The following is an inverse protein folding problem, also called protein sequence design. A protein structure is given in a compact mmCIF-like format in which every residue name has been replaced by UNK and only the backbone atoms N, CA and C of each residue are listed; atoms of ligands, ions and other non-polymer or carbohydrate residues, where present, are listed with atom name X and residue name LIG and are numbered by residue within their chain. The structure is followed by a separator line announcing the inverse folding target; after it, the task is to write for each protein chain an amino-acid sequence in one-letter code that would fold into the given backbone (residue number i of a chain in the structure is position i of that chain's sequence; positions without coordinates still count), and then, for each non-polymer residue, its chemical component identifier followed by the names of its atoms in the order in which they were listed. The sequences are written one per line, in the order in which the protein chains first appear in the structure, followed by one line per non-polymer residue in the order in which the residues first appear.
data_IF_027063247610
#
_entry.id   IF_027063247610
#
_cell.length_a   1.000
_cell.length_b   1.000
_cell.length_c   1.000
_cell.angle_alpha   90.00
_cell.angle_beta   90.00
_cell.angle_gamma   90.00
#
_symmetry.space_group_name_H-M   'P 1'
#
loop_
_entity.id
_entity.type
_entity.pdbx_description
1 polymer ?
#
# COMPACT_ATOMS: atom_id res chain seq x y z
N UNK A 1 -39.84 -73.83 67.47
CA UNK A 1 -39.57 -74.93 66.54
C UNK A 1 -39.28 -73.64 65.64
N UNK A 2 -37.98 -73.37 65.55
CA UNK A 2 -36.88 -72.54 64.18
C UNK A 2 -38.01 -71.57 63.85
N UNK A 3 -36.68 -70.62 62.70
CA UNK A 3 -34.97 -70.10 63.09
C UNK A 3 -35.15 -68.99 62.68
N UNK A 4 -34.69 -68.11 62.87
CA UNK A 4 -34.33 -66.66 62.76
C UNK A 4 -33.16 -66.54 61.96
N UNK A 5 -33.18 -66.60 60.34
CA UNK A 5 -32.15 -65.41 59.73
C UNK A 5 -32.55 -65.14 58.42
N UNK A 6 -32.92 -63.37 58.55
CA UNK A 6 -33.01 -62.47 57.44
C UNK A 6 -31.45 -62.54 56.83
N UNK A 7 -31.60 -62.74 55.39
CA UNK A 7 -30.36 -63.15 54.34
C UNK A 7 -30.42 -61.61 54.15
N UNK A 8 -29.26 -61.10 54.55
CA UNK A 8 -29.26 -59.11 53.59
C UNK A 8 -27.70 -60.14 52.89
N UNK A 9 -27.81 -59.49 51.33
CA UNK A 9 -26.90 -59.76 50.61
C UNK A 9 -25.48 -58.82 50.54
N UNK A 10 -24.83 -58.88 51.47
CA UNK A 10 -23.04 -57.50 51.24
C UNK A 10 -23.09 -58.00 50.23
N UNK A 11 -22.69 -56.86 49.16
CA UNK A 11 -21.93 -56.21 48.47
C UNK A 11 -20.55 -55.95 49.09
N UNK A 12 -19.78 -57.19 49.19
CA UNK A 12 -18.30 -56.62 49.60
C UNK A 12 -17.30 -56.57 48.46
N UNK A 13 -17.35 -55.15 47.52
CA UNK A 13 -16.17 -54.21 47.29
C UNK A 13 -15.38 -54.02 48.18
N UNK A 14 -14.08 -54.50 48.12
CA UNK A 14 -13.33 -54.05 49.21
C UNK A 14 -13.08 -52.31 48.89
N UNK A 15 -12.39 -51.96 49.90
CA UNK A 15 -12.27 -50.41 49.86
C UNK A 15 -11.12 -50.26 48.92
N UNK A 16 -10.38 -50.35 48.57
CA UNK A 16 -9.57 -50.63 48.05
C UNK A 16 -9.84 -51.36 46.33
N UNK A 17 -10.56 -51.84 45.95
CA UNK A 17 -11.45 -52.34 44.65
C UNK A 17 -12.15 -50.52 44.35
N UNK A 18 -12.80 -50.30 45.16
CA UNK A 18 -13.47 -49.08 44.79
C UNK A 18 -12.52 -47.86 44.60
N UNK A 19 -11.43 -47.89 45.11
CA UNK A 19 -10.22 -46.98 44.81
C UNK A 19 -9.26 -46.90 44.05
N UNK A 20 -9.17 -48.41 43.82
CA UNK A 20 -8.75 -48.29 42.35
C UNK A 20 -9.46 -48.57 41.26
N UNK A 21 -10.76 -48.30 41.04
CA UNK A 21 -11.80 -48.03 40.15
C UNK A 21 -11.36 -46.49 39.92
N UNK A 22 -11.88 -45.60 41.36
CA UNK A 22 -12.06 -44.40 41.15
C UNK A 22 -10.84 -43.83 40.35
N UNK A 23 -9.43 -44.33 40.47
CA UNK A 23 -8.07 -43.68 40.31
C UNK A 23 -7.43 -43.88 38.35
N UNK A 24 -8.50 -45.30 38.16
CA UNK A 24 -8.71 -45.56 36.87
C UNK A 24 -9.16 -44.72 36.11
N UNK A 25 -10.54 -43.98 36.55
CA UNK A 25 -11.60 -43.62 35.68
C UNK A 25 -11.06 -42.02 36.06
N UNK A 26 -10.36 -41.32 36.93
CA UNK A 26 -9.34 -40.18 37.12
C UNK A 26 -8.61 -40.19 35.92
N UNK A 27 -7.52 -41.15 36.07
CA UNK A 27 -6.23 -41.30 34.72
C UNK A 27 -6.99 -41.17 33.34
N UNK A 28 -7.97 -41.77 33.14
CA UNK A 28 -8.43 -41.65 31.82
C UNK A 28 -8.99 -40.27 31.70
N UNK A 29 -9.66 -39.71 32.32
CA UNK A 29 -10.95 -38.18 32.88
C UNK A 29 -9.17 -37.14 32.23
N UNK A 30 -8.22 -37.35 33.36
CA UNK A 30 -7.10 -36.38 33.11
C UNK A 30 -6.70 -36.36 31.74
N UNK A 31 -6.05 -37.75 31.36
CA UNK A 31 -5.67 -37.91 29.70
C UNK A 31 -6.41 -37.47 28.68
N UNK A 32 -7.93 -37.50 28.95
CA UNK A 32 -8.96 -37.25 27.67
C UNK A 32 -8.69 -35.17 28.19
N UNK A 33 -8.67 -34.43 28.94
CA UNK A 33 -8.39 -33.33 29.04
C UNK A 33 -7.34 -32.98 28.68
N UNK A 34 -6.03 -33.48 28.78
CA UNK A 34 -4.73 -33.49 28.42
C UNK A 34 -4.64 -33.25 27.10
N UNK A 35 -5.25 -33.86 26.14
CA UNK A 35 -5.51 -34.30 24.93
C UNK A 35 -6.45 -33.26 24.20
N UNK A 36 -7.53 -33.14 25.03
CA UNK A 36 -8.30 -31.45 24.36
C UNK A 36 -7.64 -30.69 24.31
N UNK A 37 -7.06 -30.05 25.84
CA UNK A 37 -6.22 -29.01 25.79
C UNK A 37 -4.95 -28.54 24.97
N UNK A 38 -4.67 -29.91 24.55
CA UNK A 38 -3.39 -29.80 23.71
C UNK A 38 -3.82 -29.67 22.30
N UNK A 39 -4.98 -29.98 21.63
CA UNK A 39 -5.42 -30.11 20.46
C UNK A 39 -5.82 -28.60 20.39
N UNK A 40 -6.60 -27.88 21.52
CA UNK A 40 -7.43 -26.11 21.44
C UNK A 40 -5.78 -25.62 21.38
N UNK A 41 -4.87 -25.68 22.01
CA UNK A 41 -3.42 -25.19 21.59
C UNK A 41 -3.01 -25.19 20.48
N UNK A 42 -3.00 -26.30 19.89
CA UNK A 42 -2.53 -26.63 18.67
C UNK A 42 -3.65 -25.81 17.68
N UNK A 43 -5.12 -26.32 17.66
CA UNK A 43 -5.95 -25.40 16.86
C UNK A 43 -5.36 -23.94 17.02
N UNK A 44 -5.48 -23.02 17.95
CA UNK A 44 -4.75 -21.74 18.55
C UNK A 44 -3.66 -21.31 17.77
N UNK A 45 -2.73 -22.58 17.98
CA UNK A 45 -1.28 -22.31 17.66
C UNK A 45 -1.21 -22.07 16.08
N UNK A 46 -2.43 -23.08 15.18
CA UNK A 46 -2.17 -23.06 13.93
C UNK A 46 -3.43 -21.73 13.33
N UNK A 47 -4.57 -21.70 13.98
CA UNK A 47 -5.45 -20.56 13.47
C UNK A 47 -4.95 -19.13 13.81
N UNK A 48 -4.14 -19.27 14.90
CA UNK A 48 -4.27 -17.97 16.11
C UNK A 48 -3.21 -16.81 15.68
N UNK A 49 -2.07 -17.27 14.01
CA UNK A 49 -1.47 -16.53 13.56
C UNK A 49 -2.22 -15.03 13.26
N UNK A 50 -1.56 -14.21 14.49
CA UNK A 50 -1.50 -12.58 13.94
C UNK A 50 -1.42 -12.33 12.12
N UNK A 51 -2.01 -12.11 11.26
CA UNK A 51 -1.03 -11.89 10.23
C UNK A 51 0.08 -11.26 10.29
N UNK A 52 1.40 -11.63 10.52
CA UNK A 52 2.44 -9.92 10.64
C UNK A 52 2.04 -9.45 9.34
N UNK A 53 1.75 -7.92 9.57
CA UNK A 53 1.42 -7.56 8.23
C UNK A 53 2.50 -8.20 6.94
N UNK A 54 2.01 -8.52 5.78
CA UNK A 54 2.60 -8.89 4.83
C UNK A 54 4.00 -8.29 4.69
N UNK A 55 4.86 -8.95 4.73
CA UNK A 55 6.35 -7.92 4.80
C UNK A 55 6.19 -7.53 3.42
N UNK A 56 6.65 -6.61 2.76
CA UNK A 56 6.32 -5.94 1.40
C UNK A 56 7.14 -6.96 0.45
N UNK A 57 5.80 -7.65 0.01
CA UNK A 57 6.38 -8.65 -1.34
C UNK A 57 7.58 -7.57 -2.41
N UNK A 58 8.83 -8.26 -1.97
CA UNK A 58 10.20 -7.47 -2.21
C UNK A 58 9.57 -6.20 -2.96
N UNK A 59 10.36 -4.69 -2.78
CA UNK A 59 10.16 -3.71 -3.40
C UNK A 59 9.69 -3.90 -4.53
N UNK A 60 9.13 -3.34 -5.61
CA UNK A 60 9.32 -3.42 -6.93
C UNK A 60 10.69 -2.59 -7.26
N UNK A 61 11.94 -3.79 -7.05
CA UNK A 61 13.13 -3.49 -7.04
C UNK A 61 13.72 -3.19 -8.41
N UNK A 62 12.31 -2.94 -9.74
CA UNK A 62 12.47 -3.01 -10.65
C UNK A 62 13.18 -0.98 -10.85
N UNK A 63 13.43 -0.50 -10.34
CA UNK A 63 13.64 1.07 -10.19
C UNK A 63 14.94 0.81 -9.93
N UNK A 64 15.94 0.32 -10.93
CA UNK A 64 17.52 0.00 -11.07
C UNK A 64 17.57 1.32 -12.18
N UNK A 65 18.07 2.19 -11.47
CA UNK A 65 18.05 3.32 -12.30
C UNK A 65 19.56 3.38 -13.00
N UNK A 66 20.18 2.43 -12.97
CA UNK A 66 21.08 1.78 -13.76
C UNK A 66 20.77 1.91 -15.69
N UNK A 67 21.11 2.79 -16.70
CA UNK A 67 20.90 3.13 -17.73
C UNK A 67 21.39 1.83 -18.40
N UNK A 68 22.02 1.00 -18.11
CA UNK A 68 22.40 -0.74 -18.49
C UNK A 68 22.00 -1.22 -18.01
N UNK A 69 20.84 -1.45 -17.41
CA UNK A 69 19.90 -2.80 -17.27
C UNK A 69 18.48 -2.50 -17.59
N UNK A 70 18.61 -0.87 -17.92
CA UNK A 70 16.92 -0.17 -18.53
C UNK A 70 17.04 -0.66 -19.84
N UNK A 71 18.18 -1.11 -20.66
CA UNK A 71 18.56 -1.68 -22.17
C UNK A 71 19.22 -3.40 -22.69
N UNK A 72 18.86 -4.01 -21.50
CA UNK A 72 19.34 -5.32 -21.53
C UNK A 72 18.02 -6.01 -22.24
N UNK A 73 18.05 -6.43 -23.44
CA UNK A 73 16.83 -7.63 -23.99
C UNK A 73 16.50 -8.21 -22.90
N UNK A 74 15.37 -8.65 -22.74
CA UNK A 74 14.86 -9.73 -21.69
C UNK A 74 14.16 -9.36 -20.21
N UNK A 75 13.85 -8.04 -20.60
CA UNK A 75 12.86 -7.84 -19.42
C UNK A 75 11.75 -6.63 -20.41
N UNK A 76 11.50 -6.74 -21.58
CA UNK A 76 10.64 -6.03 -22.73
C UNK A 76 11.15 -5.16 -22.78
N UNK A 77 12.52 -4.66 -23.57
CA UNK A 77 12.88 -3.15 -23.91
C UNK A 77 12.18 -2.22 -24.38
N UNK A 78 11.67 -1.49 -23.26
CA UNK A 78 10.52 -0.15 -23.95
C UNK A 78 11.17 0.56 -24.36
N UNK A 79 12.36 1.02 -24.14
CA UNK A 79 13.61 2.24 -25.07
C UNK A 79 14.17 1.58 -25.91
N UNK A 80 13.71 2.17 -27.55
CA UNK A 80 14.43 1.70 -28.57
C UNK A 80 15.72 2.04 -29.31
N UNK A 81 16.81 1.37 -29.76
CA UNK A 81 18.04 1.97 -29.51
C UNK A 81 18.39 3.03 -30.71
N UNK A 82 17.20 3.21 -31.56
CA UNK A 82 17.22 4.51 -32.49
C UNK A 82 16.98 5.70 -31.75
N UNK A 83 16.06 5.93 -30.74
CA UNK A 83 15.76 6.66 -29.71
C UNK A 83 16.45 7.21 -28.77
N UNK A 84 17.28 6.47 -28.85
CA UNK A 84 18.14 6.50 -27.53
C UNK A 84 19.69 7.01 -28.01
N UNK A 85 20.01 6.19 -29.80
CA UNK A 85 20.90 6.93 -30.34
C UNK A 85 20.51 8.69 -30.82
N UNK A 86 19.24 8.88 -31.16
CA UNK A 86 18.58 9.97 -31.25
C UNK A 86 19.08 11.10 -29.77
N UNK A 87 18.58 10.27 -28.82
CA UNK A 87 18.71 11.60 -27.94
C UNK A 87 20.45 11.85 -27.60
N UNK A 88 21.22 11.13 -27.20
CA UNK A 88 22.66 10.94 -27.11
C UNK A 88 23.19 12.29 -28.37
N UNK A 89 22.88 11.99 -29.69
CA UNK A 89 22.84 13.10 -30.72
C UNK A 89 22.51 14.29 -30.57
N UNK A 90 21.28 14.30 -29.68
CA UNK A 90 20.50 15.75 -29.04
C UNK A 90 21.39 16.49 -27.90
N UNK A 91 21.74 15.60 -27.14
CA UNK A 91 22.43 16.00 -26.15
C UNK A 91 24.11 16.68 -26.32
N UNK A 92 24.65 15.95 -27.35
CA UNK A 92 25.98 16.41 -28.08
C UNK A 92 25.73 17.49 -28.69
N UNK A 93 24.65 17.93 -29.29
CA UNK A 93 24.52 19.03 -30.00
C UNK A 93 23.75 20.13 -29.20
N UNK A 94 23.24 19.90 -28.21
CA UNK A 94 22.21 20.82 -27.55
C UNK A 94 22.81 20.60 -25.68
N UNK A 95 24.19 21.05 -25.30
CA UNK A 95 24.92 20.64 -24.15
C UNK A 95 23.58 21.03 -22.61
N UNK A 96 23.17 22.31 -23.25
CA UNK A 96 21.84 23.21 -22.35
C UNK A 96 20.52 23.05 -23.54
N UNK A 97 19.51 22.75 -22.14
CA UNK A 97 18.36 22.42 -22.39
C UNK A 97 17.54 23.56 -23.42
N UNK A 98 16.69 23.36 -24.12
CA UNK A 98 16.01 24.39 -25.15
C UNK A 98 15.14 25.11 -24.76
N UNK A 99 14.58 24.22 -24.22
CA UNK A 99 12.66 24.36 -23.60
C UNK A 99 12.66 23.33 -22.68
N UNK A 100 13.51 23.70 -21.44
CA UNK A 100 13.33 23.03 -19.91
C UNK A 100 12.36 24.00 -18.94
N UNK A 101 11.09 23.48 -18.74
CA UNK A 101 10.40 24.28 -17.86
C UNK A 101 9.74 24.28 -16.12
N UNK A 102 9.91 23.12 -16.10
CA UNK A 102 10.10 22.12 -14.75
C UNK A 102 11.52 21.71 -14.46
N UNK A 103 12.47 21.13 -14.97
CA UNK A 103 13.52 20.69 -14.85
C UNK A 103 14.84 21.91 -14.71
N UNK A 104 14.30 23.34 -14.06
CA UNK A 104 15.00 24.01 -14.52
C UNK A 104 16.65 23.62 -13.68
N UNK A 105 17.53 24.20 -14.71
CA UNK A 105 18.87 24.37 -13.99
C UNK A 105 19.64 23.00 -13.93
N UNK A 106 19.07 22.19 -14.56
CA UNK A 106 19.80 20.77 -15.10
C UNK A 106 20.35 21.12 -17.09
N UNK A 107 21.55 20.52 -16.76
CA UNK A 107 22.15 20.26 -18.20
C UNK A 107 20.80 19.31 -19.11
N UNK A 108 21.37 19.12 -20.30
CA UNK A 108 20.30 18.47 -21.60
C UNK A 108 21.25 17.04 -20.49
N UNK A 109 22.31 16.46 -20.65
CA UNK A 109 22.38 15.33 -19.94
C UNK A 109 21.86 14.61 -18.75
N UNK A 110 21.45 15.55 -17.80
CA UNK A 110 20.94 15.28 -16.57
C UNK A 110 19.15 15.33 -16.69
N UNK A 111 18.73 16.19 -17.41
CA UNK A 111 17.83 16.05 -17.83
C UNK A 111 17.14 14.35 -18.95
N UNK A 112 18.07 14.65 -19.46
CA UNK A 112 17.93 13.02 -20.58
C UNK A 112 17.93 11.96 -19.24
N UNK A 113 19.03 11.99 -18.05
CA UNK A 113 19.14 10.92 -17.52
C UNK A 113 17.67 10.59 -16.43
N UNK A 114 17.21 11.86 -15.80
CA UNK A 114 15.91 11.95 -15.21
C UNK A 114 14.98 11.48 -15.98
N UNK A 115 14.41 12.02 -17.55
CA UNK A 115 13.42 10.74 -18.51
C UNK A 115 13.67 9.44 -18.53
N UNK A 116 15.36 8.84 -18.48
CA UNK A 116 15.05 7.76 -18.87
C UNK A 116 14.59 6.81 -17.46
N UNK A 117 15.49 7.04 -16.31
CA UNK A 117 15.39 6.61 -14.99
C UNK A 117 13.75 6.58 -14.37
N UNK A 118 13.76 8.00 -14.25
CA UNK A 118 12.25 8.16 -13.90
C UNK A 118 11.14 8.44 -14.51
N UNK A 119 11.00 8.64 -15.74
CA UNK A 119 10.10 8.87 -16.47
C UNK A 119 9.54 7.69 -17.28
N UNK A 120 10.66 7.38 -18.39
CA UNK A 120 10.39 6.17 -18.94
C UNK A 120 10.56 5.01 -18.24
N UNK A 121 11.57 4.87 -17.03
CA UNK A 121 11.51 3.90 -16.22
C UNK A 121 10.05 3.16 -15.21
N UNK A 122 9.43 4.85 -14.81
CA UNK A 122 8.36 4.37 -13.86
C UNK A 122 6.75 4.33 -14.86
N UNK A 123 6.86 4.60 -16.06
CA UNK A 123 5.52 4.49 -17.02
C UNK A 123 6.03 3.09 -18.38
N UNK A 124 7.51 2.65 -18.04
CA UNK A 124 7.52 1.96 -19.41
C UNK A 124 7.36 2.10 -20.44
N UNK A 125 7.67 3.49 -21.22
CA UNK A 125 7.17 3.85 -22.36
C UNK A 125 8.46 4.44 -23.29
N UNK A 126 8.37 4.49 -24.47
CA UNK A 126 9.45 4.66 -25.43
C UNK A 126 9.44 6.02 -25.34
N UNK A 127 10.55 7.07 -25.76
CA UNK A 127 10.92 8.37 -26.50
C UNK A 127 10.10 8.93 -26.83
N UNK A 128 9.63 8.47 -27.90
CA UNK A 128 8.63 8.99 -29.30
C UNK A 128 7.13 8.99 -28.86
N UNK A 129 6.68 8.22 -27.20
CA UNK A 129 5.46 8.74 -26.48
C UNK A 129 5.54 9.92 -26.31
N UNK A 130 6.31 10.76 -25.83
CA UNK A 130 6.05 12.09 -25.68
C UNK A 130 6.94 13.25 -26.29
N UNK A 131 8.24 12.66 -27.02
CA UNK A 131 9.10 13.41 -27.84
C UNK A 131 9.10 13.03 -29.21
N UNK A 132 9.02 14.52 -30.01
CA UNK A 132 9.74 14.80 -31.43
C UNK A 132 10.68 13.97 -31.18
N UNK A 133 11.67 12.72 -31.90
CA UNK A 133 12.73 12.68 -31.91
C UNK A 133 13.99 13.75 -32.91
N UNK A 134 13.41 14.48 -33.52
CA UNK A 134 14.32 15.11 -34.26
C UNK A 134 14.38 16.92 -33.55
N UNK A 135 13.64 16.55 -32.77
CA UNK A 135 13.14 17.83 -31.98
C UNK A 135 12.47 17.74 -30.52
N UNK A 136 13.64 17.05 -29.40
CA UNK A 136 13.28 16.72 -28.18
C UNK A 136 12.70 18.24 -27.18
N UNK A 137 13.48 19.61 -27.10
CA UNK A 137 12.83 20.38 -27.16
C UNK A 137 11.06 20.89 -27.83
N UNK A 138 10.42 20.09 -28.92
CA UNK A 138 9.33 20.86 -29.33
C UNK A 138 8.15 20.29 -27.96
N UNK A 139 6.92 20.95 -28.05
CA UNK A 139 5.63 20.88 -27.39
C UNK A 139 4.83 20.48 -28.19
N UNK A 140 4.99 20.07 -29.55
CA UNK A 140 3.79 19.37 -30.48
C UNK A 140 3.14 18.31 -29.99
N UNK A 141 3.75 16.99 -28.94
CA UNK A 141 2.98 16.49 -28.72
C UNK A 141 2.64 16.36 -27.07
N UNK A 142 1.06 16.96 -27.25
CA UNK A 142 -0.08 17.28 -25.95
C UNK A 142 0.57 16.15 -24.82
N UNK A 143 1.07 14.78 -25.14
CA UNK A 143 1.64 14.06 -23.91
C UNK A 143 2.55 14.44 -22.79
N UNK A 144 4.19 15.45 -23.46
CA UNK A 144 4.99 16.00 -23.32
C UNK A 144 4.08 17.22 -22.11
N UNK A 145 3.43 17.78 -22.24
CA UNK A 145 2.68 18.99 -21.87
C UNK A 145 1.92 18.33 -20.38
N UNK A 146 1.25 17.45 -20.85
CA UNK A 146 0.48 16.43 -19.84
C UNK A 146 1.84 16.06 -18.48
N UNK A 147 2.62 15.30 -19.54
CA UNK A 147 3.94 14.65 -18.49
C UNK A 147 4.18 16.28 -17.70
N UNK A 148 4.36 17.08 -17.99
CA UNK A 148 5.09 18.11 -17.38
C UNK A 148 4.03 18.88 -15.76
N UNK A 149 2.68 18.82 -16.19
CA UNK A 149 2.02 18.57 -15.53
C UNK A 149 1.91 17.73 -14.38
N UNK A 150 2.08 16.10 -14.44
CA UNK A 150 2.32 15.07 -13.78
C UNK A 150 3.84 15.48 -12.75
N UNK A 151 4.96 15.96 -13.49
CA UNK A 151 5.83 16.36 -12.68
C UNK A 151 5.81 17.31 -11.20
N UNK A 152 4.99 18.25 -12.19
CA UNK A 152 4.78 19.32 -10.70
C UNK A 152 3.70 18.67 -10.07
N UNK A 153 2.89 17.51 -10.02
CA UNK A 153 2.13 17.49 -8.89
C UNK A 153 2.84 16.30 -7.94
N UNK A 154 3.47 15.41 -8.73
CA UNK A 154 4.60 14.47 -8.33
C UNK A 154 5.96 15.62 -6.74
N UNK A 155 6.42 16.91 -7.48
CA UNK A 155 6.91 17.51 -6.49
C UNK A 155 5.83 18.21 -5.61
N UNK A 156 4.93 18.59 -5.97
CA UNK A 156 3.91 19.28 -4.59
C UNK A 156 3.91 18.49 -3.91
N UNK A 157 2.89 16.83 -4.08
CA UNK A 157 2.88 15.93 -3.26
C UNK A 157 4.13 15.98 -2.23
N UNK A 158 5.10 15.51 -2.83
CA UNK A 158 6.17 15.36 -1.93
C UNK A 158 6.45 16.31 -1.36
N UNK A 159 6.49 17.47 -1.54
CA UNK A 159 7.27 18.78 -0.73
C UNK A 159 5.81 18.70 0.11
N UNK A 160 5.06 18.76 0.44
CA UNK A 160 3.89 18.90 1.18
C UNK A 160 2.96 18.44 1.97
N UNK A 161 3.39 16.89 1.43
CA UNK A 161 2.62 15.91 2.62
C UNK A 161 3.70 15.14 2.65
N UNK A 162 4.81 14.34 1.81
CA UNK A 162 5.91 13.19 2.42
C UNK A 162 6.40 13.06 2.96
N UNK A 163 7.51 14.85 2.72
CA UNK A 163 8.86 15.35 3.77
C UNK A 163 8.21 15.59 5.09
N UNK A 164 6.24 15.55 5.40
CA UNK A 164 6.14 15.65 6.97
C UNK A 164 5.84 14.14 7.19
N UNK A 165 5.97 13.40 6.76
CA UNK A 165 6.17 12.38 7.46
C UNK A 165 7.15 11.62 7.86
N UNK A 166 7.27 11.29 9.45
CA UNK A 166 8.81 11.38 10.07
C UNK A 166 9.54 9.67 9.02
N UNK A 167 10.93 9.93 9.16
CA UNK A 167 11.73 9.06 8.30
C UNK A 167 11.59 7.56 8.79
N UNK A 168 11.13 7.25 10.29
CA UNK A 168 11.20 5.58 10.40
C UNK A 168 9.29 5.55 10.27
N UNK A 169 8.82 6.30 9.39
CA UNK A 169 7.09 5.55 8.59
C UNK A 169 7.55 5.47 7.74
N UNK A 170 8.58 5.54 7.09
CA UNK A 170 9.23 4.89 5.04
C UNK A 170 9.10 5.97 4.81
N UNK A 171 8.97 7.20 5.25
CA UNK A 171 9.43 8.51 4.29
C UNK A 171 9.89 8.66 3.36
N UNK A 172 9.27 7.33 2.17
CA UNK A 172 9.53 7.39 0.47
C UNK A 172 8.80 8.65 -0.21
N UNK A 173 9.89 8.87 -1.33
CA UNK A 173 9.31 10.06 -1.92
C UNK A 173 8.12 9.47 -3.15
N UNK A 174 6.85 9.92 -3.31
CA UNK A 174 6.59 9.42 -4.99
C UNK A 174 6.85 9.59 -5.79
N UNK A 175 7.08 8.86 -7.02
CA UNK A 175 7.56 8.56 -8.09
C UNK A 175 6.72 8.51 -9.48
N UNK A 176 6.93 8.49 -10.60
CA UNK A 176 6.30 8.33 -11.70
C UNK A 176 5.87 7.02 -11.18
N UNK A 177 6.84 5.87 -10.78
CA UNK A 177 6.72 4.46 -10.92
C UNK A 177 5.01 4.17 -9.67
N UNK A 178 4.94 4.63 -8.51
CA UNK A 178 4.53 4.67 -7.71
C UNK A 178 2.68 4.75 -7.95
N UNK A 179 2.41 5.68 -9.21
CA UNK A 179 1.08 5.41 -10.02
C UNK A 179 1.07 4.35 -11.00
N UNK A 180 2.00 4.87 -11.74
CA UNK A 180 1.98 4.23 -13.27
C UNK A 180 2.31 2.41 -13.12
N UNK A 181 3.21 2.23 -12.28
CA UNK A 181 3.42 0.72 -11.81
C UNK A 181 3.82 -0.04 -13.26
N UNK A 182 4.82 0.36 -14.24
CA UNK A 182 5.00 0.17 -15.68
C UNK A 182 4.11 0.85 -16.35
N UNK A 183 3.05 1.23 -16.22
CA UNK A 183 1.84 1.40 -17.52
C UNK A 183 1.70 2.88 -17.25
N UNK A 184 1.65 3.00 -18.86
CA UNK A 184 0.73 4.73 -18.78
C UNK A 184 -0.37 4.99 -18.30
N UNK A 185 -1.06 3.99 -18.35
CA UNK A 185 -2.54 4.08 -17.43
C UNK A 185 -2.72 3.54 -16.07
N UNK A 186 -3.04 4.06 -15.05
CA UNK A 186 -2.83 3.13 -13.86
C UNK A 186 -4.64 3.72 -13.36
N UNK A 187 -4.84 2.41 -12.76
CA UNK A 187 -6.01 1.98 -12.10
C UNK A 187 -5.92 2.98 -10.41
N UNK A 188 -6.86 3.61 -10.22
CA UNK A 188 -7.33 4.09 -9.25
C UNK A 188 -8.04 3.31 -7.87
N UNK A 189 -8.80 2.51 -8.36
CA UNK A 189 -9.33 1.54 -7.29
C UNK A 189 -8.69 -0.08 -8.46
N UNK A 190 -8.94 -1.09 -6.79
CA UNK A 190 -8.81 -2.22 -7.65
C UNK A 190 -9.95 -3.03 -8.01
N UNK A 191 -9.65 -3.97 -9.32
CA UNK A 191 -10.61 -4.83 -9.96
C UNK A 191 -11.80 -4.87 -9.37
N UNK A 192 -11.83 -5.55 -8.27
CA UNK A 192 -13.00 -6.09 -7.62
C UNK A 192 -12.28 -5.38 -6.48
N UNK A 193 -14.02 -4.56 -5.84
CA UNK A 193 -14.26 -3.99 -4.57
C UNK A 193 -14.47 -5.12 -3.62
N UNK A 194 -15.11 -5.87 -3.62
CA UNK A 194 -15.83 -6.93 -2.18
C UNK A 194 -14.86 -6.63 -0.89
N UNK A 195 -15.56 -6.73 -0.02
CA UNK A 195 -17.20 -6.65 0.35
C UNK A 195 -17.77 -5.31 -0.23
N UNK A 196 -17.23 -4.47 -0.81
CA UNK A 196 -18.10 -3.22 -0.92
C UNK A 196 -18.13 -3.06 -2.15
N UNK A 197 -19.26 -2.01 -2.34
CA UNK A 197 -19.90 -1.82 -3.80
C UNK A 197 -19.17 -1.37 -4.75
N UNK A 198 -19.01 -2.18 -5.79
CA UNK A 198 -17.75 -1.71 -7.01
C UNK A 198 -18.24 -0.16 -7.60
N UNK A 199 -19.48 0.68 -7.46
CA UNK A 199 -19.58 1.82 -7.51
C UNK A 199 -19.17 2.68 -6.19
N UNK A 200 -18.83 2.43 -5.53
CA UNK A 200 -18.35 3.14 -3.95
C UNK A 200 -16.92 3.89 -4.28
N UNK A 201 -16.63 5.37 -3.60
CA UNK A 201 -15.58 6.12 -3.88
C UNK A 201 -15.66 7.07 -2.73
N UNK A 202 -13.74 6.94 -2.64
CA UNK A 202 -13.54 7.43 -1.35
C UNK A 202 -13.79 9.03 -1.42
N UNK A 203 -14.57 9.33 -0.34
CA UNK A 203 -15.79 10.65 0.08
C UNK A 203 -14.44 11.61 0.26
N UNK A 204 -13.56 11.61 -0.91
CA UNK A 204 -12.81 13.18 -0.92
C UNK A 204 -13.51 13.98 -0.49
N UNK A 205 -14.41 14.74 -0.88
CA UNK A 205 -15.12 16.41 -0.96
C UNK A 205 -15.55 16.37 0.77
N UNK A 206 -15.42 15.56 1.59
CA UNK A 206 -15.56 15.63 2.93
C UNK A 206 -14.70 14.98 3.78
N UNK A 207 -14.14 14.53 4.40
CA UNK A 207 -13.21 13.95 5.19
C UNK A 207 -13.99 13.98 6.46
N UNK A 208 -14.35 14.97 7.24
CA UNK A 208 -15.26 14.45 8.51
C UNK A 208 -16.77 13.97 8.12
N UNK A 209 -17.14 13.14 6.94
CA UNK A 209 -17.90 12.23 7.07
C UNK A 209 -17.64 11.28 7.56
N UNK A 210 -16.08 10.83 7.67
CA UNK A 210 -15.30 9.56 8.51
C UNK A 210 -15.55 9.88 9.91
N UNK A 211 -15.80 11.31 10.74
CA UNK A 211 -15.98 11.26 12.36
C UNK A 211 -17.32 10.89 12.62
N UNK A 212 -17.84 9.53 13.14
CA UNK A 212 -18.88 8.96 13.30
C UNK A 212 -18.54 8.55 14.91
N UNK A 213 -17.60 8.42 15.69
CA UNK A 213 -17.64 8.11 16.96
C UNK A 213 -18.22 9.51 17.57
N UNK A 214 -18.61 9.50 18.55
CA UNK A 214 -19.04 10.83 20.04
C UNK A 214 -20.44 11.72 19.31
N UNK A 215 -20.88 11.20 18.08
CA UNK A 215 -21.87 12.19 17.37
C UNK A 215 -23.12 11.85 18.23
N UNK A 216 -23.98 12.68 18.54
CA UNK A 216 -25.00 12.14 19.81
C UNK A 216 -26.22 11.72 18.47
N UNK A 217 -26.12 11.82 16.94
CA UNK A 217 -27.47 11.13 16.26
C UNK A 217 -26.07 10.93 14.68
N UNK A 218 -25.28 9.84 14.45
CA UNK A 218 -25.01 8.98 13.43
C UNK A 218 -25.71 8.48 12.75
N UNK A 219 -26.10 9.26 11.12
CA UNK A 219 -26.74 8.98 10.17
C UNK A 219 -26.06 7.58 9.59
N UNK A 220 -26.99 6.49 9.94
CA UNK A 220 -26.59 4.91 9.80
C UNK A 220 -25.59 4.81 8.18
N UNK A 221 -25.98 5.62 7.47
CA UNK A 221 -25.43 5.70 6.03
C UNK A 221 -24.14 5.97 5.90
N UNK A 222 -23.86 7.47 7.04
CA UNK A 222 -22.89 7.55 7.33
C UNK A 222 -22.05 6.87 8.14
N UNK A 223 -21.97 5.66 9.14
CA UNK A 223 -21.41 4.84 9.51
C UNK A 223 -21.13 3.77 8.29
N UNK A 224 -21.65 3.43 7.46
CA UNK A 224 -21.93 2.33 6.31
C UNK A 224 -20.74 3.09 5.73
N UNK A 225 -20.41 4.22 4.36
CA UNK A 225 -19.29 4.81 4.27
C UNK A 225 -17.93 5.23 4.60
N UNK A 226 -18.31 5.22 5.91
CA UNK A 226 -17.31 5.31 6.95
C UNK A 226 -16.66 3.57 6.94
N UNK A 227 -17.29 2.94 7.42
CA UNK A 227 -16.89 1.06 7.55
C UNK A 227 -16.41 0.89 6.09
N UNK A 228 -17.09 1.66 4.77
CA UNK A 228 -16.53 1.18 3.22
C UNK A 228 -14.95 1.63 3.49
N UNK A 229 -14.82 2.87 3.46
CA UNK A 229 -13.61 4.25 3.51
C UNK A 229 -12.75 3.00 4.44
N UNK A 230 -12.61 2.14 5.71
CA UNK A 230 -11.96 2.13 6.56
C UNK A 230 -11.75 0.25 5.94
N UNK A 231 -12.41 -0.46 5.31
CA UNK A 231 -12.54 -1.88 4.66
C UNK A 231 -11.38 -1.87 3.01
N UNK A 232 -11.70 -0.40 2.71
CA UNK A 232 -10.44 -0.40 1.24
C UNK A 232 -9.34 0.23 1.92
N UNK A 233 -9.36 0.98 3.05
CA UNK A 233 -7.71 1.38 3.73
C UNK A 233 -6.95 -0.07 3.64
N UNK A 234 -7.55 -0.76 4.81
CA UNK A 234 -7.24 -2.00 5.14
C UNK A 234 -7.06 -3.02 3.50
N UNK A 235 -7.21 -3.26 2.69
CA UNK A 235 -7.35 -3.69 1.63
C UNK A 235 -6.04 -2.94 0.52
N UNK A 236 -6.51 -2.61 0.79
CA UNK A 236 -5.15 -1.07 -0.68
C UNK A 236 -3.73 -1.03 0.41
N UNK A 237 -3.50 -1.24 1.93
CA UNK A 237 -2.48 -1.28 2.27
C UNK A 237 -2.07 -2.52 2.84
N UNK A 238 -2.61 -3.48 2.67
CA UNK A 238 -2.49 -4.95 3.15
C UNK A 238 -2.05 -5.13 4.74
N UNK A 239 -3.00 -4.07 5.28
CA UNK A 239 -2.83 -4.13 6.54
C UNK A 239 -3.59 -4.57 7.52
N UNK A 240 -4.24 -4.83 8.75
CA UNK A 240 -5.15 -4.93 9.42
C UNK A 240 -5.63 -3.77 10.33
N UNK A 241 -6.64 -3.73 10.77
CA UNK A 241 -7.55 -2.69 11.48
C UNK A 241 -6.40 -2.22 12.89
N UNK A 242 -5.65 -3.28 13.33
CA UNK A 242 -5.20 -2.99 14.41
C UNK A 242 -3.78 -2.31 14.14
N UNK A 243 -3.47 -2.31 13.10
CA UNK A 243 -2.31 -1.86 12.37
C UNK A 243 -2.28 0.03 13.03
N UNK A 244 -3.45 0.58 12.97
CA UNK A 244 -4.01 1.89 12.96
C UNK A 244 -4.65 2.46 14.15
N UNK A 245 -5.57 1.25 14.64
CA UNK A 245 -6.17 1.52 15.89
C UNK A 245 -6.57 0.47 17.22
N UNK A 246 -6.72 1.11 18.19
CA UNK A 246 -6.86 0.55 19.58
C UNK A 246 -8.41 0.21 19.51
N UNK A 247 -8.50 -1.18 19.19
CA UNK A 247 -10.13 -1.76 19.20
C UNK A 247 -10.68 -1.66 20.39
N UNK A 248 -10.29 -1.16 21.17
CA UNK A 248 -10.89 -1.13 22.08
C UNK A 248 -12.04 0.32 22.25
N UNK A 249 -10.75 1.55 21.34
CA UNK A 249 -11.32 2.64 21.20
C UNK A 249 -10.59 3.47 19.95
N UNK A 250 -11.57 3.19 18.76
CA UNK A 250 -11.20 3.99 18.04
C UNK A 250 -10.62 5.18 17.35
N UNK A 251 -11.43 6.07 18.56
CA UNK A 251 -11.18 7.79 18.28
C UNK A 251 -9.83 7.71 18.86
N UNK A 252 -9.03 7.22 19.89
CA UNK A 252 -7.56 7.10 20.07
C UNK A 252 -6.63 7.96 18.95
N UNK A 253 -5.14 8.26 19.12
CA UNK A 253 -4.58 8.62 18.33
C UNK A 253 -2.84 8.42 19.21
N UNK A 254 -3.18 7.06 20.16
CA UNK A 254 -2.43 6.49 20.50
C UNK A 254 -1.12 5.60 19.95
N UNK A 255 -2.22 4.99 18.26
CA UNK A 255 -1.50 4.26 17.20
C UNK A 255 -0.65 5.38 16.57
N UNK A 256 0.46 5.97 16.31
CA UNK A 256 0.64 7.44 15.06
C UNK A 256 0.82 6.91 13.80
N UNK A 257 0.16 6.09 13.31
CA UNK A 257 -0.07 5.60 11.85
C UNK A 257 -1.29 6.10 11.39
N UNK A 258 -2.49 6.19 12.68
CA UNK A 258 -3.63 6.93 11.88
C UNK A 258 -3.36 8.43 11.96
N UNK A 259 -2.46 9.02 12.62
CA UNK A 259 -2.04 10.29 12.44
C UNK A 259 -1.55 10.31 10.59
N UNK A 260 -0.33 9.62 10.22
CA UNK A 260 0.33 9.40 9.12
C UNK A 260 -1.02 8.97 8.02
N UNK A 261 -2.16 8.26 8.15
CA UNK A 261 -2.95 7.73 7.27
C UNK A 261 -3.61 9.28 7.02
N UNK A 262 -4.09 10.09 8.19
CA UNK A 262 -5.02 11.22 8.12
C UNK A 262 -4.20 11.90 6.97
N UNK A 263 -2.64 12.18 7.25
CA UNK A 263 -1.83 13.25 5.95
C UNK A 263 -2.01 12.69 4.78
N UNK A 264 -1.90 11.42 4.80
CA UNK A 264 -2.62 10.55 3.18
C UNK A 264 -3.81 10.72 2.87
N UNK A 265 -5.07 10.81 3.32
CA UNK A 265 -6.18 11.30 3.26
C UNK A 265 -6.22 12.41 2.43
N UNK A 266 -5.35 14.00 3.39
CA UNK A 266 -5.47 15.26 2.67
C UNK A 266 -4.77 15.38 1.40
N UNK A 267 -3.93 14.42 1.56
CA UNK A 267 -3.24 14.44 0.19
C UNK A 267 -3.61 13.92 -1.01
N UNK A 268 -4.75 13.21 -0.58
CA UNK A 268 -5.81 12.19 -1.62
C UNK A 268 -6.57 13.55 -2.17
N UNK A 269 -7.06 14.02 -1.20
CA UNK A 269 -8.19 15.34 -0.95
C UNK A 269 -7.43 16.31 -1.85
N UNK A 270 -6.55 16.46 -1.62
CA UNK A 270 -5.70 17.92 -2.73
C UNK A 270 -5.37 17.37 -3.66
N UNK A 271 -4.91 16.15 -4.46
CA UNK A 271 -5.00 15.45 -5.15
C UNK A 271 -6.23 15.59 -6.10
N UNK A 272 -7.37 15.10 -5.43
CA UNK A 272 -8.94 15.23 -6.10
C UNK A 272 -9.33 16.84 -6.18
N UNK A 273 -9.01 17.57 -6.13
CA UNK A 273 -9.46 19.11 -5.98
C UNK A 273 -8.70 19.62 -7.28
N UNK A 274 -6.98 19.68 -7.37
CA UNK A 274 -6.16 20.54 -7.71
C UNK A 274 -6.04 19.45 -9.28
N UNK A 275 -5.92 18.26 -9.23
CA UNK A 275 -4.99 17.29 -10.58
C UNK A 275 -6.54 16.55 -11.09
N UNK A 276 -7.50 16.56 -10.94
CA UNK A 276 -8.55 15.83 -10.93
C UNK A 276 -8.93 16.15 -12.61
N UNK A 277 -8.14 17.07 -13.52
CA UNK A 277 -8.11 17.13 -15.12
C UNK A 277 -7.41 16.45 -15.87
N UNK A 278 -6.03 16.67 -14.78
CA UNK A 278 -4.87 15.85 -15.65
C UNK A 278 -4.53 14.46 -15.18
N UNK A 279 -6.02 13.85 -14.21
CA UNK A 279 -5.85 12.37 -13.68
C UNK A 279 -7.11 12.01 -14.94
N UNK A 280 -7.36 12.39 -15.63
CA UNK A 280 -8.71 12.31 -16.93
C UNK A 280 -9.75 12.35 -15.81
N UNK A 281 -10.20 12.86 -14.98
CA UNK A 281 -11.18 12.91 -14.15
C UNK A 281 -11.24 11.82 -13.06
N UNK A 282 -10.17 10.75 -12.90
CA UNK A 282 -10.66 9.58 -12.17
C UNK A 282 -10.30 10.41 -10.59
N UNK A 283 -11.08 9.96 -9.52
CA UNK A 283 -11.13 9.83 -8.45
C UNK A 283 -9.58 9.09 -7.62
N UNK A 284 -8.85 9.82 -7.17
CA UNK A 284 -7.58 8.99 -6.18
C UNK A 284 -7.81 8.02 -5.23
N UNK A 285 -7.34 7.08 -4.61
CA UNK A 285 -7.42 6.66 -3.75
C UNK A 285 -6.64 5.38 -3.06
N UNK A 286 -6.26 5.17 -1.84
CA UNK A 286 -4.88 4.41 -1.22
C UNK A 286 -4.75 3.18 -2.24
N UNK A 287 -5.35 2.53 -3.34
CA UNK A 287 -4.88 1.77 -4.19
C UNK A 287 -3.96 2.05 -5.23
N UNK A 288 -4.63 3.32 -5.52
CA UNK A 288 -3.79 3.87 -6.77
C UNK A 288 -1.84 4.01 -6.50
N UNK A 289 -1.87 3.86 -5.11
CA UNK A 289 -0.31 4.12 -4.55
C UNK A 289 0.19 3.20 -4.03
N UNK A 290 -0.70 2.42 -3.12
CA UNK A 290 -0.43 1.07 -2.19
C UNK A 290 -0.32 -0.30 -2.87
N UNK A 291 -1.15 -0.28 -3.68
CA UNK A 291 -1.55 -1.76 -4.38
C UNK A 291 -1.61 -2.96 -2.96
N UNK A 292 -1.83 -3.46 -2.01
CA UNK A 292 -1.72 -3.90 -0.98
C UNK A 292 -0.18 -3.59 -0.22
N UNK A 293 0.63 -2.62 -0.55
CA UNK A 293 1.59 -2.44 0.52
C UNK A 293 1.56 -1.36 1.45
N UNK A 294 1.99 -1.10 2.50
CA UNK A 294 1.44 -0.28 3.38
C UNK A 294 2.51 0.94 3.18
N UNK A 295 3.70 0.75 2.49
CA UNK A 295 5.15 1.77 1.76
C UNK A 295 4.09 1.20 0.11
N UNK A 296 3.94 2.39 -0.13
CA UNK A 296 4.03 2.26 -2.11
C UNK A 296 4.94 1.50 -2.72
N UNK A 297 4.81 0.45 -3.64
CA UNK A 297 5.67 0.01 -4.78
C UNK A 297 6.27 1.23 -5.35
N UNK A 298 7.50 1.13 -5.81
CA UNK A 298 7.93 2.64 -6.90
C UNK A 298 8.52 3.59 -6.09
N UNK A 299 7.98 3.96 -4.84
CA UNK A 299 8.06 4.70 -4.30
C UNK A 299 10.01 4.68 -3.26
N UNK A 300 10.52 5.61 -3.37
CA UNK A 300 11.91 6.07 -3.25
C UNK A 300 12.82 6.55 -1.93
N UNK A 301 13.90 6.48 -1.39
CA UNK A 301 14.57 6.66 0.24
C UNK A 301 14.72 8.59 -0.65
N UNK A 302 14.79 9.76 0.38
CA UNK A 302 14.96 10.87 -0.14
C UNK A 302 16.92 10.83 -0.73
N UNK A 303 17.50 9.82 -0.21
CA UNK A 303 18.63 9.23 -0.39
C UNK A 303 18.61 8.32 -1.65
N UNK A 304 18.06 8.04 -2.07
CA UNK A 304 18.11 7.31 -3.57
C UNK A 304 17.75 8.40 -4.63
N UNK A 305 17.14 9.27 -4.70
CA UNK A 305 16.37 10.19 -5.32
C UNK A 305 17.53 11.38 -5.31
N UNK A 306 18.45 11.15 -5.00
CA UNK A 306 19.76 11.84 -5.27
C UNK A 306 20.57 12.26 -6.30
N UNK A 307 19.39 12.67 -7.55
CA UNK A 307 19.70 13.34 -8.43
C UNK A 307 19.00 15.09 -8.10
N UNK A 308 19.50 15.20 -6.78
CA UNK A 308 19.00 16.66 -6.14
C UNK A 308 17.35 17.10 -5.88
N UNK A 309 17.02 17.29 -5.13
CA UNK A 309 15.30 17.76 -5.28
C UNK A 309 15.25 18.26 -5.86
N UNK A 310 14.31 18.54 -6.86
CA UNK A 310 13.75 18.96 -7.91
C UNK A 310 13.14 20.36 -7.52
N UNK A 311 13.82 22.04 -7.20
CA UNK A 311 13.89 22.79 -6.43
C UNK A 311 12.99 23.28 -7.82
N UNK A 312 11.29 22.85 -7.84
CA UNK A 312 9.97 23.56 -8.38
C UNK A 312 10.21 24.89 -7.99
N UNK A 313 10.68 25.85 -8.59
CA UNK A 313 10.29 27.27 -8.44
C UNK A 313 9.17 27.88 -9.22
N UNK A 314 8.36 28.46 -8.77
CA UNK A 314 7.22 28.68 -9.51
C UNK A 314 7.56 30.18 -10.12
#
# INVERSE_FOLDING_TARGET
MSDSTLRVPGSTETAEEQYRGFLIIFAIISVILLVVSGALVAYVASNGRLFPPKQPSAPYTGYNVNPAVISKPGDGGYLKPETLAAANKYIQEHPQPQNAQVLKGMSTAQIYNYMVTQVAGGLKQNCTTCHNVNNFASDELGTKVLARQMMLMVADLNQNYVVTLPANAGGKMVTCATCHNGKINFNTYPAVQSPIPQSWVLPLDNLDALQVTGKKDPQLAQVQQNQYTMNHMNYALGVGCAFCHNARYFPSYEIPQKSYALTMLKMSQHINQNYKTIMNGKTPSCWMCHQQNYLPPGSVTQADQSAKPISVHP
#
